data_IF_244066572933
#
_entry.id   IF_244066572933
#
_cell.length_a   1.000
_cell.length_b   1.000
_cell.length_c   1.000
_cell.angle_alpha   90.00
_cell.angle_beta   90.00
_cell.angle_gamma   90.00
#
_symmetry.space_group_name_H-M   'P 1'
#
loop_
_entity.id
_entity.type
_entity.pdbx_description
1 polymer ?
#
# COMPACT_ATOMS: atom_id res chain seq x y z
N UNK A 1 -19.88 -18.96 -21.45
CA UNK A 1 -19.02 -19.18 -19.93
C UNK A 1 -19.09 -20.56 -19.86
N UNK A 2 -17.26 -21.34 -19.80
CA UNK A 2 -17.72 -22.39 -19.12
C UNK A 2 -16.68 -22.71 -17.94
N UNK A 3 -17.03 -23.32 -16.52
CA UNK A 3 -16.96 -23.55 -15.37
C UNK A 3 -16.69 -24.93 -15.25
N UNK A 4 -14.99 -25.36 -14.58
CA UNK A 4 -14.59 -26.58 -14.27
C UNK A 4 -14.28 -26.17 -12.72
N UNK A 5 -14.28 -26.99 -12.10
CA UNK A 5 -13.96 -27.43 -10.56
C UNK A 5 -12.74 -28.94 -10.96
N UNK A 6 -11.57 -28.00 -10.15
CA UNK A 6 -10.34 -28.63 -9.90
C UNK A 6 -10.01 -29.20 -8.44
N UNK A 7 -9.08 -30.53 -8.50
CA UNK A 7 -9.02 -31.16 -6.98
C UNK A 7 -7.09 -31.33 -7.38
N UNK A 8 -6.62 -30.45 -6.77
CA UNK A 8 -5.39 -31.01 -6.94
C UNK A 8 -4.18 -30.72 -5.85
N UNK A 9 -2.94 -31.16 -5.97
CA UNK A 9 -2.63 -31.13 -4.72
C UNK A 9 -1.39 -30.00 -3.85
N UNK A 10 -1.42 -29.11 -5.36
CA UNK A 10 -0.41 -28.13 -5.33
C UNK A 10 -1.40 -27.02 -6.29
N UNK A 11 -0.77 -25.56 -6.19
CA UNK A 11 -1.40 -24.74 -7.23
C UNK A 11 -0.76 -24.35 -8.74
N UNK A 12 0.44 -24.82 -8.79
CA UNK A 12 0.89 -25.17 -10.31
C UNK A 12 0.51 -26.28 -10.85
N UNK A 13 0.03 -27.25 -10.37
CA UNK A 13 -0.24 -28.56 -10.48
C UNK A 13 -2.38 -27.98 -11.36
N UNK A 14 -2.67 -27.03 -10.67
CA UNK A 14 -3.86 -26.26 -11.35
C UNK A 14 -4.02 -25.50 -12.34
N UNK A 15 -2.58 -24.17 -11.97
CA UNK A 15 -2.67 -23.97 -13.02
C UNK A 15 -2.45 -24.15 -14.73
N UNK A 16 -1.68 -25.71 -14.56
CA UNK A 16 -1.10 -26.31 -15.51
C UNK A 16 -2.60 -26.79 -16.35
N UNK A 17 -3.23 -27.37 -15.35
CA UNK A 17 -4.55 -28.03 -15.83
C UNK A 17 -5.53 -27.56 -16.31
N UNK A 18 -5.60 -26.02 -15.93
CA UNK A 18 -6.96 -25.14 -15.96
C UNK A 18 -6.20 -24.70 -17.34
N UNK A 19 -4.76 -24.02 -17.35
CA UNK A 19 -4.58 -23.98 -19.02
C UNK A 19 -4.52 -25.03 -20.20
N UNK A 20 -4.57 -26.35 -19.49
CA UNK A 20 -4.79 -27.49 -20.74
C UNK A 20 -6.11 -27.44 -21.20
N UNK A 21 -7.26 -27.28 -20.33
CA UNK A 21 -8.60 -27.25 -20.64
C UNK A 21 -9.23 -26.22 -20.65
N UNK A 22 -9.05 -25.34 -20.17
CA UNK A 22 -10.02 -24.06 -20.55
C UNK A 22 -9.15 -23.09 -20.94
N UNK A 23 -8.27 -23.35 -21.68
CA UNK A 23 -7.20 -22.14 -22.39
C UNK A 23 -6.29 -21.64 -21.38
N UNK A 24 -5.79 -20.81 -21.58
CA UNK A 24 -4.94 -19.52 -21.46
C UNK A 24 -5.72 -18.20 -20.97
N UNK A 25 -7.16 -18.12 -21.11
CA UNK A 25 -7.71 -16.91 -21.13
C UNK A 25 -8.21 -17.59 -19.89
N UNK A 26 -7.97 -18.49 -19.35
CA UNK A 26 -8.73 -19.11 -17.99
C UNK A 26 -8.78 -18.12 -16.97
N UNK A 27 -9.91 -18.30 -16.13
CA UNK A 27 -9.68 -16.94 -14.63
C UNK A 27 -10.27 -17.92 -13.99
N UNK A 28 -9.84 -17.84 -12.56
CA UNK A 28 -9.40 -18.53 -11.47
C UNK A 28 -11.21 -17.73 -10.48
N UNK A 29 -12.12 -18.35 -10.42
CA UNK A 29 -12.82 -17.43 -9.59
C UNK A 29 -13.37 -17.95 -7.75
N UNK A 30 -12.52 -19.03 -7.50
CA UNK A 30 -12.78 -19.53 -6.18
C UNK A 30 -11.02 -20.42 -6.11
N UNK A 31 -10.95 -20.07 -4.82
CA UNK A 31 -9.94 -20.99 -3.98
C UNK A 31 -9.96 -21.67 -2.80
N UNK A 32 -10.40 -23.03 -2.57
CA UNK A 32 -10.29 -23.93 -1.23
C UNK A 32 -9.42 -24.59 -1.07
N UNK A 33 -9.01 -24.60 0.16
CA UNK A 33 -8.40 -25.68 1.00
C UNK A 33 -9.13 -26.87 1.38
N UNK A 34 -8.83 -27.92 0.79
CA UNK A 34 -9.78 -29.40 1.51
C UNK A 34 -9.19 -30.36 1.62
N UNK A 35 -9.43 -31.14 2.86
CA UNK A 35 -8.99 -32.69 3.14
C UNK A 35 -9.87 -33.62 2.75
N UNK A 36 -8.80 -34.45 2.01
CA UNK A 36 -9.98 -35.75 1.29
C UNK A 36 -9.05 -36.70 1.66
N UNK A 37 -9.99 -37.63 2.13
CA UNK A 37 -9.22 -38.91 2.62
C UNK A 37 -9.37 -39.34 3.90
N UNK A 38 -9.47 -40.43 4.67
CA UNK A 38 -9.30 -40.68 5.91
C UNK A 38 -10.48 -41.73 6.48
N UNK A 39 -10.54 -42.95 7.14
CA UNK A 39 -11.28 -43.11 7.53
C UNK A 39 -10.92 -43.19 9.08
N UNK A 40 -11.74 -42.58 9.75
CA UNK A 40 -12.00 -42.31 10.89
C UNK A 40 -11.12 -40.99 11.70
N UNK A 41 -10.76 -39.85 10.64
CA UNK A 41 -9.93 -38.84 10.90
C UNK A 41 -8.68 -39.00 10.47
N UNK A 42 -8.23 -40.00 11.03
CA UNK A 42 -6.37 -40.53 11.05
C UNK A 42 -6.34 -40.20 9.39
N UNK A 43 -5.05 -39.80 8.69
CA UNK A 43 -4.87 -40.05 7.36
C UNK A 43 -5.29 -38.80 6.29
N UNK A 44 -5.35 -37.87 6.71
CA UNK A 44 -6.53 -37.14 5.46
C UNK A 44 -5.21 -35.98 4.70
N UNK A 45 -5.25 -36.05 3.50
CA UNK A 45 -4.45 -35.37 2.85
C UNK A 45 -4.73 -33.99 2.25
N UNK A 46 -4.04 -32.77 2.67
CA UNK A 46 -4.87 -31.68 1.96
C UNK A 46 -4.48 -31.63 0.81
N UNK A 47 -5.80 -31.23 0.33
CA UNK A 47 -6.13 -30.54 -0.97
C UNK A 47 -6.32 -29.28 -1.46
N UNK A 48 -5.81 -28.76 -2.76
CA UNK A 48 -6.73 -27.71 -2.84
C UNK A 48 -7.78 -27.11 -4.09
N UNK A 49 -8.96 -27.03 -3.88
CA UNK A 49 -10.05 -27.04 -4.27
C UNK A 49 -9.57 -25.79 -5.26
N UNK A 50 -10.01 -25.60 -6.82
CA UNK A 50 -10.24 -24.43 -7.46
C UNK A 50 -10.89 -24.96 -9.25
N UNK A 51 -11.69 -23.11 -8.68
CA UNK A 51 -12.83 -23.39 -9.30
C UNK A 51 -12.30 -22.10 -10.82
N UNK A 52 -12.41 -22.60 -11.93
CA UNK A 52 -12.07 -21.84 -13.11
C UNK A 52 -12.73 -21.76 -14.36
N UNK A 53 -12.81 -20.42 -14.46
CA UNK A 53 -14.23 -20.39 -15.81
C UNK A 53 -12.96 -19.97 -17.07
N UNK A 54 -13.81 -19.92 -18.43
CA UNK A 54 -13.50 -19.26 -19.79
C UNK A 54 -14.67 -18.88 -19.64
N UNK A 55 -14.51 -17.76 -21.41
CA UNK A 55 -15.72 -17.44 -21.72
C UNK A 55 -15.58 -17.80 -23.16
N UNK A 56 -16.49 -18.35 -23.97
CA UNK A 56 -16.17 -19.28 -25.06
C UNK A 56 -16.51 -18.09 -26.52
N UNK A 57 -16.07 -17.21 -26.26
CA UNK A 57 -16.30 -16.24 -27.65
C UNK A 57 -14.73 -15.50 -28.35
N UNK A 58 -14.20 -16.84 -28.74
CA UNK A 58 -13.05 -16.16 -29.58
C UNK A 58 -13.15 -17.71 -31.00
N UNK A 59 -13.83 -17.61 -32.05
CA UNK A 59 -13.35 -18.29 -33.49
C UNK A 59 -11.87 -18.29 -33.54
N UNK A 60 -11.37 -19.09 -33.62
CA UNK A 60 -10.45 -19.79 -34.70
C UNK A 60 -9.64 -19.05 -35.95
N UNK A 61 -8.63 -18.78 -35.94
CA UNK A 61 -7.77 -17.95 -37.03
C UNK A 61 -6.90 -19.07 -36.58
N UNK A 62 -6.58 -20.06 -38.06
CA UNK A 62 -4.91 -20.81 -38.40
C UNK A 62 -4.12 -19.66 -38.22
N UNK A 63 -2.76 -19.70 -37.66
CA UNK A 63 -1.77 -19.05 -37.67
C UNK A 63 -0.91 -20.09 -38.71
N UNK A 64 -0.17 -19.62 -40.15
CA UNK A 64 1.27 -20.17 -40.72
C UNK A 64 2.12 -19.45 -40.50
N UNK A 65 3.12 -20.72 -40.32
CA UNK A 65 4.18 -20.43 -40.04
C UNK A 65 5.01 -19.34 -40.53
N UNK A 66 5.61 -18.70 -39.39
CA UNK A 66 6.70 -17.14 -40.45
C UNK A 66 8.07 -17.36 -39.92
N UNK A 67 8.86 -17.14 -40.88
CA UNK A 67 10.29 -17.47 -41.07
C UNK A 67 10.80 -16.46 -40.49
N UNK A 68 12.31 -17.48 -39.72
CA UNK A 68 12.98 -16.58 -38.78
C UNK A 68 13.60 -15.05 -39.78
N UNK A 69 14.13 -13.82 -39.13
CA UNK A 69 15.02 -12.76 -39.87
C UNK A 69 16.30 -12.79 -39.08
N UNK A 70 17.80 -13.59 -39.88
CA UNK A 70 18.86 -12.73 -39.15
C UNK A 70 18.71 -11.40 -38.89
N UNK A 71 19.69 -11.40 -37.35
CA UNK A 71 20.18 -10.10 -36.67
C UNK A 71 21.03 -9.52 -37.38
N UNK A 72 20.99 -8.67 -38.69
CA UNK A 72 22.31 -7.84 -38.51
C UNK A 72 22.27 -6.51 -37.54
N UNK A 73 23.57 -6.74 -36.77
CA UNK A 73 23.98 -4.96 -35.64
C UNK A 73 23.77 -4.19 -36.69
N UNK A 74 23.09 -2.83 -36.27
CA UNK A 74 23.15 -1.38 -36.45
C UNK A 74 23.36 -0.72 -35.44
N UNK A 75 23.67 0.57 -35.33
CA UNK A 75 24.06 1.53 -34.17
C UNK A 75 22.96 1.40 -33.41
N UNK A 76 23.32 2.06 -31.95
CA UNK A 76 22.12 2.15 -30.52
C UNK A 76 21.64 4.17 -30.96
N UNK A 77 21.26 4.88 -31.35
CA UNK A 77 21.08 6.31 -30.46
C UNK A 77 19.63 6.94 -31.00
N UNK A 78 18.45 6.18 -31.03
CA UNK A 78 17.00 6.25 -31.59
C UNK A 78 16.71 6.16 -30.29
N UNK A 79 16.41 5.36 -29.59
CA UNK A 79 15.45 4.45 -28.97
C UNK A 79 15.05 4.71 -27.62
N UNK A 80 15.56 5.79 -26.82
CA UNK A 80 15.23 6.21 -25.49
C UNK A 80 13.88 6.81 -25.39
N UNK A 81 13.86 7.95 -26.29
CA UNK A 81 12.39 8.82 -26.33
C UNK A 81 11.19 7.77 -26.63
N UNK A 82 11.54 6.70 -27.43
CA UNK A 82 10.18 5.83 -27.75
C UNK A 82 9.95 5.25 -27.29
N UNK A 83 11.15 5.02 -25.85
CA UNK A 83 10.69 3.92 -24.72
C UNK A 83 9.84 4.64 -23.71
N UNK A 84 10.39 6.07 -23.56
CA UNK A 84 9.77 6.64 -22.97
C UNK A 84 8.15 7.16 -22.68
N UNK A 85 7.57 7.07 -23.99
CA UNK A 85 6.65 7.13 -24.40
C UNK A 85 5.49 5.89 -24.25
N UNK A 86 6.06 4.53 -24.92
CA UNK A 86 5.13 2.99 -24.25
C UNK A 86 5.27 3.13 -23.20
N UNK A 87 6.06 3.72 -22.31
CA UNK A 87 5.93 3.35 -20.53
C UNK A 87 4.97 4.29 -19.94
N UNK A 88 4.64 5.51 -20.67
CA UNK A 88 3.68 6.50 -20.40
C UNK A 88 1.78 5.99 -20.84
N UNK A 89 1.95 5.07 -21.81
CA UNK A 89 0.89 4.42 -22.61
C UNK A 89 0.27 3.56 -21.86
N UNK A 90 0.88 2.73 -21.45
CA UNK A 90 0.39 1.52 -20.42
C UNK A 90 0.12 1.40 -19.27
N UNK A 91 -0.15 3.24 -18.40
CA UNK A 91 -0.59 3.30 -17.71
C UNK A 91 -2.01 3.23 -17.53
N UNK A 92 -2.35 3.82 -18.12
CA UNK A 92 -4.01 3.83 -18.62
C UNK A 92 -5.14 3.13 -18.82
N UNK A 93 -4.54 1.79 -18.17
CA UNK A 93 -5.43 0.58 -18.30
C UNK A 93 -5.88 -0.12 -17.13
N UNK A 94 -6.95 1.58 -16.21
CA UNK A 94 -8.11 0.97 -15.62
C UNK A 94 -9.81 0.98 -16.71
N UNK A 95 -9.55 -0.30 -16.84
CA UNK A 95 -11.07 -0.52 -17.02
C UNK A 95 -11.94 -0.81 -16.04
N UNK A 96 -13.30 0.31 -16.18
CA UNK A 96 -14.17 -0.17 -14.47
C UNK A 96 -14.18 -1.43 -14.45
N UNK A 97 -13.95 -1.66 -13.03
CA UNK A 97 -14.51 -3.19 -12.97
C UNK A 97 -15.91 -3.36 -13.66
N UNK A 98 -16.85 -4.15 -13.59
CA UNK A 98 -17.60 -4.78 -14.36
C UNK A 98 -18.60 -4.58 -12.77
N UNK A 99 -19.81 -3.79 -13.67
CA UNK A 99 -20.82 -3.39 -12.69
C UNK A 99 -21.58 -4.63 -12.06
N UNK A 100 -21.36 -5.15 -11.09
CA UNK A 100 -21.98 -5.88 -9.95
C UNK A 100 -24.00 -5.74 -9.98
N UNK A 101 -24.74 -6.40 -10.75
CA UNK A 101 -25.83 -6.36 -10.52
C UNK A 101 -26.33 -6.67 -9.23
N UNK A 102 -27.46 -5.77 -8.47
CA UNK A 102 -28.01 -5.67 -7.05
C UNK A 102 -28.53 -7.28 -7.64
N UNK A 103 -28.55 -7.81 -6.61
CA UNK A 103 -29.06 -9.46 -6.15
C UNK A 103 -30.71 -8.58 -5.62
N UNK A 104 -31.32 -9.11 -6.50
CA UNK A 104 -32.74 -8.24 -5.67
C UNK A 104 -33.16 -9.74 -4.85
N UNK A 105 -33.59 -9.71 -3.49
CA UNK A 105 -34.03 -10.41 -2.54
C UNK A 105 -35.62 -10.56 -2.63
N UNK A 106 -35.90 -11.25 -3.67
CA UNK A 106 -37.18 -11.43 -3.66
C UNK A 106 -37.86 -13.13 -2.95
N UNK A 107 -38.60 -12.50 -2.18
CA UNK A 107 -39.30 -13.75 -1.37
C UNK A 107 -38.50 -14.05 0.37
N UNK A 108 -39.30 -12.80 1.35
CA UNK A 108 -39.41 -13.48 2.70
C UNK A 108 -41.25 -13.76 2.35
N UNK A 109 -41.77 -15.34 2.56
CA UNK A 109 -43.12 -14.99 3.35
C UNK A 109 -44.28 -14.58 4.10
N UNK A 110 -45.16 -13.63 4.06
CA UNK A 110 -45.39 -12.71 5.07
C UNK A 110 -45.27 -12.95 6.41
N UNK A 111 -45.03 -13.17 7.01
CA UNK A 111 -45.44 -13.27 8.95
C UNK A 111 -46.60 -13.00 9.30
N UNK A 112 -47.87 -13.70 9.39
CA UNK A 112 -48.94 -13.36 9.78
C UNK A 112 -48.46 -12.98 11.58
N UNK A 113 -48.61 -11.57 11.73
CA UNK A 113 -48.71 -11.17 13.32
C UNK A 113 -50.59 -11.11 13.83
N UNK A 114 -50.61 -12.03 14.83
CA UNK A 114 -51.74 -11.75 15.21
C UNK A 114 -51.86 -10.45 16.52
N UNK A 115 -53.17 -9.64 16.75
CA UNK A 115 -52.96 -8.59 17.10
C UNK A 115 -52.84 -8.68 18.63
N UNK A 116 -51.96 -8.79 19.20
CA UNK A 116 -51.60 -8.66 20.94
C UNK A 116 -52.31 -7.44 21.52
N UNK A 117 -53.25 -6.84 21.60
CA UNK A 117 -53.52 -5.97 22.54
C UNK A 117 -53.16 -5.93 23.85
N UNK A 118 -52.05 -4.89 23.93
CA UNK A 118 -51.83 -4.70 25.09
C UNK A 118 -51.25 -3.26 24.92
N UNK A 119 -52.31 -2.66 26.16
CA UNK A 119 -52.29 -1.40 26.61
C UNK A 119 -51.39 -0.60 27.37
N UNK A 120 -50.43 -0.50 26.85
CA UNK A 120 -49.27 -0.22 27.57
C UNK A 120 -49.36 1.78 27.86
N UNK A 121 -49.52 1.82 28.88
CA UNK A 121 -50.11 3.46 29.30
C UNK A 121 -48.55 3.83 28.79
N UNK A 122 -48.96 5.32 28.11
CA UNK A 122 -47.59 6.11 27.76
C UNK A 122 -47.78 6.91 28.73
N UNK A 123 -45.82 6.75 29.13
CA UNK A 123 -45.76 7.50 30.64
C UNK A 123 -45.66 8.63 30.26
N UNK A 124 -46.17 9.57 31.11
CA UNK A 124 -46.39 11.13 30.62
C UNK A 124 -45.15 11.86 30.31
N UNK A 125 -44.96 12.68 29.73
CA UNK A 125 -44.16 13.45 29.24
C UNK A 125 -43.19 14.31 30.03
N UNK A 126 -42.89 13.95 31.50
CA UNK A 126 -42.31 14.45 32.37
C UNK A 126 -41.40 13.83 32.39
N UNK A 127 -41.33 12.49 32.21
CA UNK A 127 -39.66 11.79 32.78
C UNK A 127 -39.03 11.73 31.29
N UNK A 128 -39.45 11.95 29.50
CA UNK A 128 -38.42 11.91 28.96
C UNK A 128 -38.14 13.53 29.29
N UNK A 129 -38.69 14.37 29.51
CA UNK A 129 -38.05 15.70 30.00
C UNK A 129 -37.60 15.79 30.71
N UNK A 130 -37.25 15.03 31.87
CA UNK A 130 -36.00 14.93 32.75
C UNK A 130 -35.10 13.92 32.53
N UNK A 131 -35.14 13.29 31.51
CA UNK A 131 -34.02 12.53 31.04
C UNK A 131 -33.11 13.49 30.29
N UNK A 132 -33.80 13.90 29.00
CA UNK A 132 -33.25 14.95 28.58
C UNK A 132 -32.49 16.37 29.30
N UNK A 133 -33.72 16.68 29.86
CA UNK A 133 -32.71 17.51 31.26
C UNK A 133 -31.46 16.77 31.52
N UNK A 134 -31.81 15.77 32.40
CA UNK A 134 -30.17 14.93 32.87
C UNK A 134 -29.09 14.85 31.76
N UNK A 135 -29.09 14.56 30.32
CA UNK A 135 -29.01 14.28 29.50
C UNK A 135 -27.97 15.73 29.13
N UNK A 136 -28.52 16.59 28.86
CA UNK A 136 -28.03 18.22 29.00
C UNK A 136 -27.36 18.50 29.98
N UNK A 137 -27.61 18.17 31.36
CA UNK A 137 -26.81 18.56 32.73
C UNK A 137 -25.49 17.70 32.39
N UNK A 138 -25.77 16.94 31.89
CA UNK A 138 -24.53 15.82 31.67
C UNK A 138 -23.49 15.93 30.72
N UNK A 139 -23.74 16.19 29.72
CA UNK A 139 -23.30 16.88 28.56
C UNK A 139 -22.86 18.33 28.66
N UNK A 140 -23.17 19.28 29.32
CA UNK A 140 -22.85 20.58 30.03
C UNK A 140 -21.52 20.22 31.30
N UNK A 141 -21.70 19.06 31.86
CA UNK A 141 -20.48 18.29 32.96
C UNK A 141 -19.85 18.18 32.30
N UNK A 142 -19.79 17.19 30.72
CA UNK A 142 -18.61 17.04 30.03
C UNK A 142 -17.93 18.10 30.02
N UNK A 143 -18.95 18.93 28.91
CA UNK A 143 -18.16 19.94 28.23
C UNK A 143 -17.98 21.05 29.29
N UNK A 144 -17.94 20.79 30.52
CA UNK A 144 -17.28 21.94 31.87
C UNK A 144 -15.91 21.30 32.44
N UNK A 145 -15.97 19.97 32.07
CA UNK A 145 -14.82 18.67 32.32
C UNK A 145 -13.55 18.52 31.18
N UNK A 146 -13.84 19.35 29.74
CA UNK A 146 -12.83 20.03 28.96
C UNK A 146 -12.16 20.36 29.87
N UNK A 147 -11.00 20.34 30.62
CA UNK A 147 -9.91 21.25 30.77
C UNK A 147 -10.31 22.30 30.23
N UNK A 148 -10.58 23.50 31.70
CA UNK A 148 -10.49 25.08 31.03
C UNK A 148 -9.08 25.31 31.03
N UNK A 149 -8.64 24.96 29.84
CA UNK A 149 -6.77 25.57 29.45
C UNK A 149 -7.04 26.22 28.49
N UNK A 150 -7.80 26.50 28.43
CA UNK A 150 -8.02 27.82 26.95
C UNK A 150 -8.19 29.31 27.30
N UNK A 151 -7.75 29.78 28.94
CA UNK A 151 -7.38 30.72 29.14
C UNK A 151 -5.96 31.12 29.02
N UNK A 152 -6.21 32.03 27.71
CA UNK A 152 -4.82 32.42 27.24
C UNK A 152 -3.72 31.96 26.30
N UNK A 153 -4.32 30.50 25.35
CA UNK A 153 -3.81 30.38 24.40
C UNK A 153 -3.75 31.55 23.15
N UNK A 154 -2.46 31.97 22.51
CA UNK A 154 -2.80 33.16 21.78
C UNK A 154 -3.01 32.11 20.13
N UNK A 155 -3.76 33.67 19.41
CA UNK A 155 -4.70 33.14 18.71
C UNK A 155 -3.75 32.60 17.27
N UNK A 156 -2.16 32.77 17.60
CA UNK A 156 -1.57 32.20 16.57
C UNK A 156 -1.09 31.19 16.76
N UNK A 157 -1.20 30.42 18.04
CA UNK A 157 -0.62 29.35 18.71
C UNK A 157 -1.89 28.24 18.41
N UNK A 158 -3.29 29.04 18.51
CA UNK A 158 -4.78 27.93 17.90
C UNK A 158 -4.73 27.88 16.52
N UNK A 159 -4.45 28.87 15.36
CA UNK A 159 -4.70 28.28 14.22
C UNK A 159 -3.67 27.48 14.13
N UNK A 160 -1.62 27.60 15.18
CA UNK A 160 -1.73 26.84 14.30
C UNK A 160 -1.87 25.15 14.42
N UNK A 161 -2.00 25.09 15.55
CA UNK A 161 -2.82 24.00 16.33
C UNK A 161 -4.10 23.36 15.28
N UNK A 162 -4.91 23.99 14.75
CA UNK A 162 -6.00 23.77 14.01
C UNK A 162 -5.32 23.09 12.64
N UNK A 163 -4.18 23.86 12.02
CA UNK A 163 -3.66 23.33 10.76
C UNK A 163 -2.76 22.04 11.02
N UNK A 164 -2.16 22.06 11.84
CA UNK A 164 -1.84 20.75 12.49
C UNK A 164 -2.84 19.55 12.47
N UNK A 165 -3.58 20.04 13.13
CA UNK A 165 -4.54 18.89 13.24
C UNK A 165 -5.58 18.65 12.10
N UNK A 166 -5.47 19.32 11.37
CA UNK A 166 -5.76 19.86 10.03
C UNK A 166 -4.97 18.82 8.54
N UNK A 167 -4.12 18.77 9.16
CA UNK A 167 -3.46 17.71 8.23
C UNK A 167 -3.17 16.32 8.67
N UNK A 168 -3.48 16.30 10.21
CA UNK A 168 -3.51 14.59 10.53
C UNK A 168 -2.70 14.25 11.77
N UNK A 169 -1.91 15.51 11.81
CA UNK A 169 -0.43 15.56 13.23
C UNK A 169 -1.07 14.74 14.01
N UNK A 170 -0.56 13.99 14.93
CA UNK A 170 -0.97 13.47 15.82
C UNK A 170 -0.76 14.34 17.29
N UNK A 171 -2.02 14.09 18.29
CA UNK A 171 -2.44 15.26 19.16
C UNK A 171 -1.22 15.74 20.40
N UNK A 172 0.00 14.34 20.29
CA UNK A 172 0.78 14.36 20.66
C UNK A 172 2.18 14.73 20.56
N UNK A 173 2.17 15.10 19.26
CA UNK A 173 3.25 15.78 18.23
C UNK A 173 2.83 17.53 18.30
N UNK A 174 1.61 17.25 18.13
CA UNK A 174 0.90 18.62 18.10
C UNK A 174 1.25 19.83 18.93
N UNK A 175 0.69 19.05 20.72
CA UNK A 175 1.42 19.66 22.09
C UNK A 175 2.81 19.82 22.08
N UNK A 176 3.49 18.72 22.13
CA UNK A 176 4.69 18.61 21.64
C UNK A 176 5.26 19.76 20.56
N UNK A 177 4.42 20.44 20.06
CA UNK A 177 5.01 21.66 18.99
C UNK A 177 4.64 22.97 19.52
N UNK A 178 3.79 22.68 20.16
CA UNK A 178 3.50 23.96 20.82
C UNK A 178 3.96 24.79 22.14
N UNK A 179 4.59 23.37 23.14
CA UNK A 179 5.09 23.44 24.49
C UNK A 179 6.68 24.06 23.82
N UNK A 180 7.39 23.63 22.62
CA UNK A 180 8.32 23.52 21.92
C UNK A 180 8.67 25.18 21.60
N UNK A 181 7.57 25.33 21.31
CA UNK A 181 7.34 27.09 20.10
C UNK A 181 7.35 27.80 21.51
N UNK A 182 6.38 27.62 22.68
CA UNK A 182 6.48 28.65 23.47
C UNK A 182 8.11 28.76 24.53
N UNK A 183 8.37 27.63 24.75
CA UNK A 183 9.67 27.94 25.58
C UNK A 183 10.82 27.97 24.88
N UNK A 184 10.91 28.05 23.16
CA UNK A 184 11.46 28.73 22.44
C UNK A 184 11.87 30.66 22.54
N UNK A 185 10.33 30.97 22.16
CA UNK A 185 9.91 32.22 22.44
C UNK A 185 9.88 32.79 23.74
N UNK A 186 9.93 32.37 25.10
CA UNK A 186 10.09 32.28 25.96
C UNK A 186 11.59 33.07 26.93
N UNK A 187 12.33 31.75 25.86
CA UNK A 187 14.01 31.85 26.22
C UNK A 187 15.01 32.66 25.60
N UNK A 188 14.35 33.07 23.98
CA UNK A 188 15.08 33.57 22.57
C UNK A 188 14.33 35.68 23.59
N UNK A 189 13.30 35.36 23.94
CA UNK A 189 12.67 36.59 23.82
C UNK A 189 12.36 37.73 22.52
N UNK A 190 12.25 36.61 21.89
CA UNK A 190 11.49 37.30 20.84
C UNK A 190 9.94 37.18 20.39
N UNK A 191 9.39 38.02 19.77
CA UNK A 191 7.92 38.49 19.69
C UNK A 191 7.24 37.50 19.31
N UNK A 192 6.15 37.08 20.13
CA UNK A 192 5.22 36.23 19.61
C UNK A 192 4.14 36.88 18.22
N UNK A 193 4.85 36.53 17.28
CA UNK A 193 4.29 36.63 15.70
C UNK A 193 4.56 35.57 14.83
N UNK A 194 3.03 35.52 13.88
CA UNK A 194 3.18 34.82 13.08
C UNK A 194 4.40 34.28 12.27
N UNK A 195 5.33 34.65 11.79
CA UNK A 195 6.92 34.28 11.80
C UNK A 195 7.57 33.59 12.63
N UNK A 196 7.38 33.98 13.66
CA UNK A 196 8.76 33.15 14.63
C UNK A 196 8.18 31.90 14.82
N UNK A 197 6.81 31.77 15.62
CA UNK A 197 5.72 31.10 15.51
C UNK A 197 5.83 29.93 14.83
N UNK A 198 5.65 29.97 13.48
CA UNK A 198 5.87 29.12 12.11
C UNK A 198 7.13 28.61 12.19
N UNK A 199 8.24 29.52 11.76
CA UNK A 199 9.62 28.91 11.73
C UNK A 199 9.84 28.14 12.97
N UNK A 200 9.99 28.06 14.35
CA UNK A 200 10.45 27.27 15.11
C UNK A 200 9.50 26.18 15.00
N UNK A 201 8.85 26.10 15.19
CA UNK A 201 7.46 25.36 14.64
C UNK A 201 8.18 24.46 13.35
N UNK A 202 8.39 24.87 12.39
CA UNK A 202 8.71 24.11 11.57
C UNK A 202 10.12 23.17 11.55
N UNK A 203 11.21 24.07 11.98
CA UNK A 203 12.57 23.45 12.94
C UNK A 203 12.22 22.25 13.88
N UNK A 204 11.28 22.33 14.54
CA UNK A 204 11.00 21.24 15.64
C UNK A 204 10.49 20.24 14.33
N UNK A 205 9.32 20.29 13.96
CA UNK A 205 8.83 19.15 12.79
C UNK A 205 10.01 18.08 11.96
N UNK A 206 10.43 19.55 11.71
CA UNK A 206 11.79 18.88 10.44
C UNK A 206 12.92 17.97 11.55
N UNK A 207 12.80 18.24 12.47
CA UNK A 207 14.29 17.45 13.36
C UNK A 207 13.72 16.46 13.55
N UNK A 208 12.07 16.36 13.49
CA UNK A 208 11.60 14.83 14.12
C UNK A 208 11.45 13.73 12.97
N UNK A 209 11.94 14.51 11.76
CA UNK A 209 11.76 13.30 10.33
C UNK A 209 13.08 13.75 9.86
N UNK A 210 14.13 14.45 10.28
CA UNK A 210 14.99 13.72 9.11
C UNK A 210 16.40 12.87 9.91
N UNK A 211 16.86 12.06 9.24
CA UNK A 211 17.35 11.31 9.53
C UNK A 211 18.72 11.06 8.60
N UNK A 212 19.66 10.57 8.96
CA UNK A 212 20.96 10.62 8.30
C UNK A 212 21.37 9.86 7.16
N UNK A 213 20.91 9.03 7.13
CA UNK A 213 20.68 7.82 6.17
C UNK A 213 20.80 7.94 4.70
N UNK A 214 20.68 7.56 3.82
CA UNK A 214 21.14 7.73 2.52
C UNK A 214 18.95 6.96 2.19
N UNK A 215 18.64 8.69 0.96
CA UNK A 215 17.23 8.18 0.85
C UNK A 215 17.21 7.10 -0.35
N UNK A 216 18.44 7.07 -1.05
CA UNK A 216 18.46 6.35 -2.51
C UNK A 216 18.77 4.81 -1.65
N UNK A 217 18.93 3.76 -2.86
CA UNK A 217 19.32 2.05 -2.51
C UNK A 217 20.43 2.53 -2.47
N UNK A 218 21.44 2.00 -1.32
CA UNK A 218 23.22 1.68 -1.32
C UNK A 218 23.54 0.74 -2.59
N UNK A 219 24.59 1.30 -3.33
CA UNK A 219 25.32 0.79 -4.39
C UNK A 219 25.63 -0.70 -3.75
N UNK A 220 26.00 -1.02 -2.74
CA UNK A 220 26.49 -2.31 -2.34
C UNK A 220 24.87 -3.39 -2.64
N UNK A 221 23.64 -2.83 -1.98
CA UNK A 221 22.32 -3.44 -1.92
C UNK A 221 22.51 -4.85 -3.11
N UNK A 222 22.14 -5.96 -3.20
CA UNK A 222 22.13 -7.27 -3.93
C UNK A 222 20.56 -7.46 -4.05
N UNK A 223 19.58 -6.93 -3.20
CA UNK A 223 18.63 -7.42 -2.84
C UNK A 223 17.69 -6.41 -2.46
N UNK A 224 16.65 -5.83 -2.94
CA UNK A 224 15.71 -4.80 -2.20
C UNK A 224 13.64 -5.62 -2.55
N UNK A 225 13.63 -5.76 -1.34
CA UNK A 225 12.51 -6.49 -0.72
C UNK A 225 11.52 -5.18 -0.35
N UNK A 226 10.42 -4.89 -1.12
CA UNK A 226 9.40 -4.01 -1.23
C UNK A 226 7.99 -5.00 -0.50
N UNK A 227 7.78 -4.82 0.56
CA UNK A 227 6.98 -4.85 1.59
C UNK A 227 5.42 -4.23 1.74
N UNK A 228 4.34 -4.55 2.01
CA UNK A 228 2.93 -3.65 2.24
C UNK A 228 2.27 -4.18 1.91
N UNK A 229 0.59 -3.52 2.57
CA UNK A 229 -0.67 -3.91 2.20
C UNK A 229 -1.06 -4.24 0.77
N UNK A 230 -2.55 -4.58 0.56
CA UNK A 230 -2.51 -4.76 -0.85
C UNK A 230 -3.16 -3.61 -1.13
N UNK A 231 -3.02 -3.00 -2.73
CA UNK A 231 -3.40 -1.84 -2.91
C UNK A 231 -2.95 0.17 -2.97
N UNK A 232 -1.37 -0.32 -1.95
CA UNK A 232 -0.64 0.46 -2.08
C UNK A 232 0.06 0.90 -3.21
N UNK A 233 0.07 0.20 -4.49
CA UNK A 233 0.86 0.56 -5.05
C UNK A 233 2.13 -0.18 -5.42
N UNK A 234 2.68 -1.02 -4.68
CA UNK A 234 4.04 -1.91 -4.49
C UNK A 234 4.76 -2.42 -6.08
N UNK A 235 3.94 -2.87 -6.76
CA UNK A 235 4.12 -3.36 -8.55
C UNK A 235 4.80 -2.21 -9.50
N UNK A 236 3.88 -1.16 -9.31
CA UNK A 236 3.93 0.33 -10.01
C UNK A 236 5.41 1.02 -9.40
N UNK A 237 5.26 0.77 -7.97
CA UNK A 237 6.59 2.05 -7.63
C UNK A 237 7.74 1.35 -7.58
N UNK A 238 7.68 -0.39 -7.49
CA UNK A 238 8.85 -0.81 -8.60
C UNK A 238 9.38 -0.56 -9.31
N UNK A 239 8.24 -0.71 -10.30
CA UNK A 239 8.64 -0.31 -11.67
C UNK A 239 9.37 0.63 -12.08
N UNK A 240 8.43 1.85 -11.17
CA UNK A 240 9.13 3.51 -11.41
C UNK A 240 10.60 3.28 -11.28
N UNK A 241 11.16 2.72 -9.78
CA UNK A 241 12.19 2.33 -9.10
C UNK A 241 13.33 1.89 -10.08
N UNK A 242 12.58 1.08 -10.55
CA UNK A 242 13.64 -0.29 -11.44
C UNK A 242 13.88 0.62 -13.10
N UNK A 243 13.21 1.78 -13.65
CA UNK A 243 13.31 2.40 -14.53
C UNK A 243 14.37 3.60 -14.37
N UNK A 244 14.25 4.01 -12.64
CA UNK A 244 15.39 4.65 -12.85
C UNK A 244 16.72 4.39 -12.42
N UNK A 245 17.07 3.14 -12.05
CA UNK A 245 18.07 2.58 -11.76
C UNK A 245 18.62 1.78 -13.04
N UNK A 246 17.78 1.48 -14.13
CA UNK A 246 18.41 0.98 -15.56
C UNK A 246 18.73 2.27 -16.14
N UNK A 247 18.09 3.19 -16.39
CA UNK A 247 18.05 4.79 -16.97
C UNK A 247 18.88 5.75 -17.15
N UNK A 248 18.94 6.03 -14.99
CA UNK A 248 19.66 6.99 -14.43
C UNK A 248 21.22 6.62 -14.25
N UNK A 249 21.05 5.20 -13.69
CA UNK A 249 22.62 4.63 -12.96
C UNK A 249 22.79 3.96 -13.20
N UNK A 250 22.20 3.50 -14.91
CA UNK A 250 22.59 2.02 -15.99
C UNK A 250 22.78 0.89 -15.08
N UNK A 251 22.43 0.29 -13.95
CA UNK A 251 22.44 -0.61 -13.01
C UNK A 251 21.46 -2.44 -14.00
N UNK A 252 22.06 -2.88 -13.98
CA UNK A 252 21.77 -4.26 -14.38
C UNK A 252 20.32 -4.75 -13.25
N UNK A 253 19.05 -4.49 -13.52
CA UNK A 253 18.06 -4.81 -12.60
C UNK A 253 17.70 -6.01 -12.81
N UNK A 254 17.18 -6.79 -11.92
CA UNK A 254 16.30 -8.57 -12.13
C UNK A 254 15.09 -7.95 -11.09
N UNK A 255 13.85 -8.97 -11.67
CA UNK A 255 12.93 -8.99 -11.13
C UNK A 255 12.19 -10.62 -10.18
N UNK A 256 12.29 -10.37 -9.63
CA UNK A 256 11.66 -11.52 -8.49
C UNK A 256 10.21 -11.04 -8.54
N UNK A 257 9.17 -12.15 -8.42
CA UNK A 257 7.78 -12.06 -8.04
C UNK A 257 7.17 -12.90 -7.41
N UNK A 258 6.62 -12.76 -6.08
CA UNK A 258 6.17 -13.66 -5.10
C UNK A 258 5.04 -13.63 -4.95
N UNK A 259 3.84 -12.59 -5.55
CA UNK A 259 2.68 -11.89 -5.96
C UNK A 259 2.07 -12.78 -6.69
N UNK A 260 1.59 -14.62 -6.38
CA UNK A 260 1.28 -15.34 -7.19
C UNK A 260 -0.12 -15.15 -7.26
N UNK A 261 -0.73 -14.87 -5.95
CA UNK A 261 -2.40 -14.99 -5.99
C UNK A 261 -3.34 -13.87 -6.87
N UNK A 262 -2.25 -13.32 -7.59
CA UNK A 262 -2.74 -11.96 -8.53
C UNK A 262 -2.24 -12.13 -9.87
N UNK A 263 -2.96 -13.05 -10.33
CA UNK A 263 -2.85 -13.05 -11.77
C UNK A 263 -2.17 -12.00 -12.77
N UNK A 264 -2.99 -10.66 -12.64
CA UNK A 264 -3.03 -9.49 -13.19
C UNK A 264 -1.25 -8.89 -12.54
N UNK A 265 -1.14 -9.06 -11.87
CA UNK A 265 0.14 -8.58 -10.97
C UNK A 265 1.66 -9.25 -11.75
N UNK A 266 1.18 -10.32 -11.64
CA UNK A 266 2.60 -10.91 -12.67
C UNK A 266 2.72 -10.47 -14.01
N UNK A 267 1.53 -10.41 -14.60
CA UNK A 267 1.33 -10.02 -15.72
C UNK A 267 1.77 -8.39 -16.13
N UNK A 268 1.09 -7.43 -15.05
CA UNK A 268 1.74 -6.05 -15.21
C UNK A 268 3.04 -5.90 -14.36
N UNK A 269 3.89 -6.48 -13.86
CA UNK A 269 5.39 -7.01 -13.66
C UNK A 269 6.44 -7.16 -14.54
N UNK A 270 5.20 -8.21 -15.78
CA UNK A 270 6.61 -8.72 -16.97
C UNK A 270 6.40 -8.07 -17.83
N UNK A 271 4.62 -7.13 -17.79
CA UNK A 271 4.87 -5.14 -18.96
C UNK A 271 6.40 -4.75 -18.74
N UNK A 272 6.00 -4.77 -17.25
CA UNK A 272 7.60 -3.26 -17.24
C UNK A 272 8.77 -4.03 -17.44
N UNK A 273 9.06 -5.18 -17.11
CA UNK A 273 10.15 -6.09 -17.15
C UNK A 273 10.20 -5.84 -18.52
N UNK A 274 9.49 -6.12 -19.61
CA UNK A 274 9.79 -6.60 -20.87
C UNK A 274 9.96 -5.13 -21.54
N UNK A 275 9.65 -4.22 -21.20
CA UNK A 275 9.93 -2.66 -21.23
C UNK A 275 11.06 -1.75 -20.90
N UNK A 276 11.34 -2.26 -20.28
CA UNK A 276 12.54 -2.21 -19.34
C UNK A 276 14.00 -3.39 -19.72
N UNK A 277 13.66 -4.19 -20.50
CA UNK A 277 14.55 -5.59 -21.12
C UNK A 277 15.11 -5.75 -19.40
N UNK A 278 14.24 -6.20 -18.43
CA UNK A 278 14.76 -7.03 -16.88
C UNK A 278 14.13 -8.27 -17.10
N UNK A 279 15.21 -8.91 -16.34
CA UNK A 279 15.22 -10.57 -16.45
C UNK A 279 13.89 -10.50 -15.54
N UNK A 280 13.07 -11.28 -15.33
CA UNK A 280 11.82 -11.63 -14.51
C UNK A 280 11.54 -13.30 -13.98
N UNK A 281 11.86 -13.61 -12.80
CA UNK A 281 11.63 -14.83 -12.03
C UNK A 281 10.17 -14.64 -11.37
N UNK A 282 9.49 -15.88 -11.64
CA UNK A 282 8.14 -16.12 -10.56
C UNK A 282 8.34 -16.99 -9.42
N UNK A 283 8.21 -16.82 -8.58
CA UNK A 283 8.59 -17.64 -7.41
C UNK A 283 7.33 -18.19 -6.17
N UNK A 284 7.44 -19.28 -6.30
CA UNK A 284 5.84 -19.98 -5.60
C UNK A 284 6.07 -20.48 -4.20
N UNK A 285 7.41 -20.88 -4.43
CA UNK A 285 7.82 -21.34 -3.15
C UNK A 285 9.50 -20.58 -2.58
N UNK A 286 9.64 -21.00 -1.30
CA UNK A 286 10.94 -20.19 -0.78
C UNK A 286 12.24 -20.96 -1.36
N UNK A 287 11.67 -22.95 -1.59
CA UNK A 287 12.84 -23.33 -2.68
C UNK A 287 13.10 -23.03 -3.80
N UNK A 288 12.62 -21.92 -4.80
CA UNK A 288 12.22 -22.10 -5.92
C UNK A 288 13.38 -20.38 -6.05
N UNK A 289 13.62 -19.30 -4.28
CA UNK A 289 14.34 -18.35 -4.81
C UNK A 289 15.35 -18.73 -4.46
N UNK A 290 16.45 -19.90 -4.62
CA UNK A 290 17.43 -20.02 -4.58
C UNK A 290 17.83 -19.96 -6.46
N UNK A 291 16.96 -20.86 -7.16
CA UNK A 291 17.15 -20.73 -8.57
C UNK A 291 16.62 -19.13 -9.19
N UNK A 292 15.85 -18.74 -8.66
CA UNK A 292 15.79 -17.45 -9.17
C UNK A 292 17.02 -16.65 -9.15
N UNK A 293 17.64 -16.45 -7.74
CA UNK A 293 19.07 -15.78 -7.12
C UNK A 293 20.21 -16.34 -8.24
N UNK A 294 20.12 -17.65 -8.79
CA UNK A 294 20.82 -18.32 -9.61
C UNK A 294 20.61 -17.62 -11.39
N UNK A 295 19.47 -17.06 -11.76
CA UNK A 295 19.17 -16.88 -13.22
C UNK A 295 19.73 -15.36 -12.97
N UNK A 296 19.45 -14.75 -11.98
CA UNK A 296 19.88 -13.28 -12.30
C UNK A 296 20.93 -12.94 -11.54
N UNK A 297 22.08 -14.02 -11.48
CA UNK A 297 23.26 -13.69 -10.89
C UNK A 297 24.14 -12.52 -11.55
N UNK A 298 23.71 -12.29 -12.72
CA UNK A 298 24.33 -10.93 -13.52
C UNK A 298 23.52 -9.94 -13.42
N UNK A 299 22.69 -9.48 -12.24
CA UNK A 299 21.75 -8.54 -12.02
C UNK A 299 22.76 -7.76 -11.29
N UNK A 300 22.62 -6.61 -11.25
CA UNK A 300 23.86 -5.51 -9.82
C UNK A 300 22.58 -5.29 -8.96
N UNK A 301 21.30 -5.72 -8.86
CA UNK A 301 20.62 -5.29 -8.25
C UNK A 301 18.93 -5.98 -8.35
N UNK A 302 18.07 -6.75 -7.56
CA UNK A 302 17.35 -7.68 -7.75
C UNK A 302 15.76 -6.62 -7.15
N UNK A 303 15.18 -6.78 -7.30
CA UNK A 303 13.94 -6.23 -6.67
C UNK A 303 12.88 -7.37 -6.26
N UNK A 304 12.41 -7.59 -5.56
CA UNK A 304 11.14 -8.41 -5.00
C UNK A 304 10.18 -8.08 -4.32
N UNK A 305 9.42 -7.95 -5.42
CA UNK A 305 8.11 -7.63 -5.37
C UNK A 305 7.28 -8.87 -4.32
N UNK A 306 6.94 -8.00 -3.47
CA UNK A 306 5.63 -9.88 -2.12
C UNK A 306 3.79 -9.43 -2.60
N UNK A 307 3.47 -10.47 -2.52
CA UNK A 307 1.93 -10.39 -2.55
C UNK A 307 1.68 -9.53 -1.06
N UNK A 308 0.98 -8.45 -1.62
CA UNK A 308 0.00 -8.04 -0.75
C UNK A 308 -0.35 -8.28 0.18
N UNK A 309 -0.96 -8.94 1.20
CA UNK A 309 -1.68 -9.14 1.95
C UNK A 309 -2.10 -8.49 3.47
N UNK A 310 -3.46 -9.15 4.16
CA UNK A 310 -3.47 -8.59 5.59
C UNK A 310 -2.96 -9.28 6.39
N UNK A 311 -1.91 -8.23 6.59
CA UNK A 311 -0.71 -8.56 7.38
C UNK A 311 -0.97 -8.43 9.27
N UNK A 312 -2.35 -8.02 9.60
CA UNK A 312 -2.94 -8.96 10.43
C UNK A 312 -2.87 -9.98 11.38
N UNK A 313 -2.38 -10.87 10.26
CA UNK A 313 -2.27 -11.90 10.20
C UNK A 313 -1.06 -12.57 9.96
N UNK A 314 -0.68 -13.45 11.45
CA UNK A 314 0.81 -13.52 11.82
C UNK A 314 1.15 -14.57 10.87
N UNK A 315 0.22 -15.28 10.23
CA UNK A 315 1.22 -16.28 9.41
C UNK A 315 1.95 -16.37 8.43
N UNK A 316 1.13 -15.21 7.49
CA UNK A 316 1.33 -14.48 6.66
C UNK A 316 2.89 -13.69 6.69
N UNK A 317 2.48 -13.35 7.79
CA UNK A 317 4.33 -12.63 8.61
C UNK A 317 5.45 -13.21 7.91
N UNK A 318 5.13 -14.92 9.05
CA UNK A 318 6.21 -15.70 9.07
C UNK A 318 6.37 -16.17 7.38
N UNK A 319 6.03 -16.65 6.90
CA UNK A 319 5.83 -17.02 5.02
C UNK A 319 6.49 -16.09 4.49
N UNK A 320 6.50 -14.78 4.38
CA UNK A 320 6.94 -13.61 4.31
C UNK A 320 8.38 -13.33 5.02
N UNK A 321 8.64 -14.23 6.03
CA UNK A 321 9.94 -13.72 6.48
C UNK A 321 11.26 -14.80 5.49
N UNK A 322 10.29 -16.05 5.55
CA UNK A 322 11.11 -17.03 4.74
C UNK A 322 11.57 -16.40 3.31
N UNK A 323 10.71 -15.92 2.60
CA UNK A 323 10.87 -15.20 1.04
C UNK A 323 11.93 -14.24 1.39
N UNK A 324 11.95 -13.63 2.46
CA UNK A 324 12.85 -12.44 2.59
C UNK A 324 14.18 -12.96 3.31
N UNK A 325 14.95 -14.55 3.20
CA UNK A 325 16.20 -14.77 3.60
C UNK A 325 17.04 -15.18 2.47
N UNK A 326 17.66 -14.04 1.67
CA UNK A 326 18.49 -13.51 0.58
C UNK A 326 19.82 -13.82 1.14
N UNK A 327 20.71 -13.97 0.12
CA UNK A 327 22.08 -14.05 -0.14
C UNK A 327 22.60 -12.48 -0.41
N UNK A 328 23.32 -12.22 0.68
CA UNK A 328 23.96 -10.39 0.31
C UNK A 328 23.73 -9.56 1.21
N UNK A 329 23.65 -8.66 0.96
CA UNK A 329 23.21 -7.18 1.37
C UNK A 329 21.69 -6.86 0.46
N UNK A 330 20.62 -6.68 1.64
CA UNK A 330 19.57 -6.68 1.47
C UNK A 330 19.17 -5.66 2.45
N UNK A 331 17.93 -4.43 1.47
CA UNK A 331 17.00 -3.50 1.70
C UNK A 331 15.78 -4.03 1.97
N UNK A 332 14.78 -3.50 3.21
CA UNK A 332 13.54 -3.85 3.09
C UNK A 332 12.95 -2.32 3.03
N UNK A 333 12.24 -2.38 2.31
CA UNK A 333 10.96 -0.82 1.95
C UNK A 333 10.00 -1.24 1.97
N UNK A 334 9.51 -0.59 3.32
CA UNK A 334 7.77 -0.72 3.52
C UNK A 334 7.23 0.35 2.79
N UNK A 335 6.13 -0.12 1.89
CA UNK A 335 5.35 1.01 0.88
C UNK A 335 3.97 1.11 1.69
N UNK A 336 3.56 2.18 1.65
CA UNK A 336 2.67 2.53 2.96
C UNK A 336 1.59 3.82 1.50
N UNK A 337 0.76 3.51 1.77
CA UNK A 337 -0.52 4.45 0.81
C UNK A 337 -0.52 5.79 1.75
N UNK A 338 -0.44 7.30 1.30
CA UNK A 338 -1.34 7.89 2.27
C UNK A 338 -2.34 8.65 2.46
N UNK A 339 -3.08 7.73 1.45
CA UNK A 339 -4.80 7.45 1.77
C UNK A 339 -5.22 6.91 2.55
N UNK A 340 -3.97 5.82 3.77
CA UNK A 340 -4.33 5.28 4.54
C UNK A 340 -4.42 5.70 6.66
N UNK A 341 -5.52 5.39 6.83
CA UNK A 341 -5.37 5.94 7.86
C UNK A 341 -3.95 5.88 9.34
N UNK A 342 -3.43 6.73 9.88
CA UNK A 342 -2.64 6.36 10.41
C UNK A 342 -2.78 5.42 11.15
N UNK A 343 -3.62 5.05 11.96
CA UNK A 343 -4.35 4.45 13.06
C UNK A 343 -3.94 2.76 12.04
N UNK A 344 -3.75 2.86 11.27
CA UNK A 344 -3.77 1.17 10.59
C UNK A 344 -2.38 0.85 9.94
N UNK A 345 -1.71 2.59 9.33
CA UNK A 345 -0.24 2.12 8.71
C UNK A 345 0.60 2.10 10.42
N UNK A 346 0.01 2.55 11.63
CA UNK A 346 1.13 1.94 12.48
C UNK A 346 0.74 0.66 12.76
N UNK A 347 -0.20 -0.01 12.93
CA UNK A 347 -0.12 -1.40 13.34
C UNK A 347 0.07 -2.26 11.82
N UNK A 348 0.53 -1.67 10.64
CA UNK A 348 1.14 -2.37 9.65
C UNK A 348 2.37 -2.14 10.04
N UNK A 349 3.17 -1.20 10.24
CA UNK A 349 4.74 -1.18 10.39
C UNK A 349 4.64 -1.81 11.47
N UNK A 350 4.16 -2.11 13.17
CA UNK A 350 4.27 -2.77 13.99
C UNK A 350 4.44 -4.07 13.45
N UNK A 351 3.25 -4.66 12.80
CA UNK A 351 3.62 -5.72 12.02
C UNK A 351 4.94 -6.73 11.26
N UNK A 352 4.97 -5.04 10.65
CA UNK A 352 6.52 -5.27 9.71
C UNK A 352 7.98 -5.32 10.55
N UNK A 353 7.85 -4.20 11.74
CA UNK A 353 8.99 -4.09 11.99
C UNK A 353 10.17 -5.53 12.65
N UNK A 354 8.93 -6.91 13.00
CA UNK A 354 9.53 -7.62 12.78
C UNK A 354 10.95 -8.28 11.74
N UNK A 355 10.77 -7.46 10.94
CA UNK A 355 11.31 -7.54 9.48
C UNK A 355 12.28 -6.85 9.52
N UNK A 356 13.23 -6.35 10.16
CA UNK A 356 14.28 -5.03 9.84
C UNK A 356 13.60 -4.26 8.90
N UNK A 357 13.17 -3.31 9.06
CA UNK A 357 12.55 -2.63 7.81
C UNK A 357 13.97 -1.29 7.73
N UNK A 358 14.46 -0.79 6.38
CA UNK A 358 15.64 0.13 6.83
C UNK A 358 14.46 1.18 6.25
N UNK A 359 13.47 0.93 5.45
CA UNK A 359 13.37 2.41 4.72
C UNK A 359 11.78 2.49 4.54
N UNK A 360 11.20 3.61 5.02
CA UNK A 360 10.05 3.71 4.04
C UNK A 360 9.64 4.44 2.71
N UNK A 361 8.03 4.18 2.22
CA UNK A 361 7.99 4.65 0.67
C UNK A 361 7.18 4.96 0.47
N UNK A 362 6.15 6.40 0.56
CA UNK A 362 4.63 6.52 0.69
C UNK A 362 4.36 7.02 -0.56
N UNK A 363 3.01 6.30 -0.82
CA UNK A 363 2.40 6.39 -2.15
C UNK A 363 1.15 7.50 -2.53
N UNK A 364 1.05 7.43 -3.65
CA UNK A 364 -0.72 8.47 -3.54
C UNK A 364 -1.01 9.45 -3.05
N UNK A 365 0.61 10.48 -3.11
CA UNK A 365 0.51 11.80 -2.67
C UNK A 365 -0.20 12.46 -3.04
N UNK A 366 -0.81 12.38 -4.59
CA UNK A 366 -2.08 13.34 -5.44
C UNK A 366 -3.26 12.94 -4.96
N UNK A 367 -3.18 11.94 -3.85
CA UNK A 367 -5.15 11.14 -3.68
C UNK A 367 -4.56 12.26 -2.51
N UNK A 368 -4.39 12.62 -1.66
CA UNK A 368 -4.62 13.54 -0.37
C UNK A 368 -4.60 14.91 -0.49
N UNK A 369 -4.95 15.58 0.48
CA UNK A 369 -4.54 16.93 0.78
C UNK A 369 -3.56 17.01 2.21
N UNK A 370 -3.70 15.66 3.06
CA UNK A 370 -3.44 15.70 4.29
C UNK A 370 -1.99 14.61 4.56
N UNK A 371 -0.79 15.19 5.31
CA UNK A 371 0.29 14.94 5.31
C UNK A 371 1.17 14.10 6.52
N UNK A 372 0.62 14.92 7.62
CA UNK A 372 0.98 14.35 8.86
C UNK A 372 0.73 12.95 9.49
N UNK A 373 0.18 12.07 8.82
CA UNK A 373 0.80 10.75 8.67
C UNK A 373 2.27 10.38 8.21
N UNK A 374 2.85 11.40 7.75
CA UNK A 374 4.60 10.88 7.82
C UNK A 374 5.34 11.29 8.74
N UNK A 375 4.64 12.62 9.32
CA UNK A 375 5.29 12.42 10.83
C UNK A 375 5.32 11.71 11.85
N UNK A 376 3.87 11.66 11.85
CA UNK A 376 3.44 10.60 12.97
C UNK A 376 4.39 9.83 12.68
N UNK A 377 4.48 8.89 11.57
CA UNK A 377 5.32 7.25 11.66
C UNK A 377 6.83 8.13 11.95
N UNK A 378 7.26 8.36 10.76
CA UNK A 378 8.55 8.45 11.50
C UNK A 378 8.95 9.26 13.13
N UNK A 379 7.87 9.82 13.61
CA UNK A 379 8.10 9.86 15.00
C UNK A 379 8.15 8.40 16.03
N UNK A 380 7.04 7.70 15.60
CA UNK A 380 7.01 6.19 16.55
C UNK A 380 7.51 5.64 15.56
N UNK A 381 8.53 5.47 14.81
CA UNK A 381 9.10 4.43 14.82
C UNK A 381 10.69 5.02 13.62
N UNK A 382 11.88 4.13 13.83
CA UNK A 382 13.16 4.38 13.48
C UNK A 382 13.21 3.66 11.98
N UNK A 383 12.28 4.45 11.28
CA UNK A 383 11.98 4.56 9.91
C UNK A 383 13.21 5.40 9.05
N UNK A 384 13.91 5.03 8.01
CA UNK A 384 14.34 6.19 7.22
C UNK A 384 13.50 6.59 5.83
N UNK A 385 12.76 7.66 5.76
CA UNK A 385 12.37 8.09 4.98
C UNK A 385 13.22 8.01 3.33
N UNK A 386 12.26 7.51 1.82
CA UNK A 386 12.81 7.28 1.03
C UNK A 386 12.20 8.14 -0.52
N UNK A 387 11.75 7.41 -0.73
CA UNK A 387 10.78 7.94 -2.10
C UNK A 387 9.06 8.08 -1.41
N UNK A 388 8.67 9.27 -2.62
CA UNK A 388 7.06 9.68 -2.68
C UNK A 388 6.70 9.09 -3.73
N UNK A 389 5.69 8.61 -4.42
CA UNK A 389 4.60 8.61 -5.25
C UNK A 389 3.58 9.74 -5.66
N UNK A 390 3.88 10.32 -6.43
CA UNK A 390 2.88 11.63 -6.57
C UNK A 390 1.79 11.20 -7.85
N UNK A 391 1.71 10.45 -8.65
CA UNK A 391 1.21 9.72 -9.98
C UNK A 391 0.97 8.25 -10.55
N UNK A 392 0.25 8.40 -11.75
CA UNK A 392 0.49 7.28 -12.17
C UNK A 392 1.27 6.87 -13.23
N UNK A 393 1.73 7.91 -13.43
CA UNK A 393 2.78 7.39 -14.80
C UNK A 393 4.48 6.68 -14.36
N UNK A 394 4.85 6.06 -15.66
CA UNK A 394 5.93 5.21 -14.70
C UNK A 394 6.69 5.21 -16.18
N UNK A 395 7.97 6.18 -15.92
CA UNK A 395 8.76 6.12 -15.04
C UNK A 395 8.66 7.65 -13.53
N UNK A 396 7.56 8.12 -14.47
CA UNK A 396 8.18 9.98 -13.55
C UNK A 396 7.58 10.46 -12.56
N UNK A 397 6.41 9.78 -12.29
CA UNK A 397 5.48 9.95 -11.16
C UNK A 397 6.24 10.02 -9.75
N UNK A 398 7.45 9.63 -9.77
CA UNK A 398 8.19 9.42 -8.30
C UNK A 398 9.11 9.93 -7.72
N UNK A 399 9.51 10.95 -6.49
CA UNK A 399 10.44 11.67 -6.28
C UNK A 399 11.01 11.08 -4.92
N UNK A 400 12.11 11.89 -4.84
CA UNK A 400 12.62 11.49 -3.70
C UNK A 400 12.45 12.20 -2.52
N UNK A 401 11.77 11.86 -1.60
CA UNK A 401 11.18 12.36 -0.11
C UNK A 401 12.29 13.49 0.54
N UNK A 402 11.45 14.73 0.04
CA UNK A 402 12.42 15.69 0.61
C UNK A 402 11.74 16.60 1.60
N UNK A 403 12.49 16.17 2.85
CA UNK A 403 11.77 16.43 4.41
C UNK A 403 10.99 18.15 4.34
N UNK A 404 11.90 18.99 4.20
CA UNK A 404 11.67 20.41 4.16
C UNK A 404 10.62 20.71 2.94
N UNK A 405 10.14 20.26 2.00
CA UNK A 405 9.18 19.96 0.97
C UNK A 405 7.65 19.68 1.88
N UNK A 406 8.36 18.25 2.49
CA UNK A 406 7.02 17.55 3.52
C UNK A 406 6.24 18.56 4.62
N UNK A 407 7.42 19.20 5.27
CA UNK A 407 6.76 19.83 6.58
C UNK A 407 6.16 21.24 5.83
N UNK A 408 6.55 21.75 4.41
CA UNK A 408 6.33 22.82 3.95
C UNK A 408 4.55 23.18 3.99
N UNK A 409 4.34 21.61 3.18
CA UNK A 409 3.05 21.29 2.93
C UNK A 409 2.11 21.09 3.92
N UNK A 410 2.35 20.78 5.12
CA UNK A 410 1.68 20.23 6.54
C UNK A 410 1.81 21.68 7.02
N UNK A 411 2.83 22.92 6.71
CA UNK A 411 2.54 24.20 7.08
C UNK A 411 2.42 25.07 6.35
N UNK A 412 1.56 24.44 5.51
CA UNK A 412 0.63 25.42 4.63
C UNK A 412 1.85 26.39 3.81
N UNK A 413 2.65 26.14 2.83
CA UNK A 413 3.39 27.27 2.47
C UNK A 413 2.91 28.10 2.67
N UNK A 414 3.36 29.52 3.22
CA UNK A 414 2.66 30.87 2.95
C UNK A 414 3.17 30.59 1.32
N UNK A 415 1.97 30.70 0.91
CA UNK A 415 1.66 31.52 0.22
C UNK A 415 1.43 32.78 0.16
N UNK A 416 3.10 33.12 -0.29
CA UNK A 416 3.23 34.74 -0.23
C UNK A 416 2.69 35.08 -1.48
N UNK A 417 0.99 35.40 -1.49
CA UNK A 417 1.11 37.03 -2.05
C UNK A 417 0.97 38.01 -1.74
#
# INVERSE_FOLDING_TARGET
>A
MRVKKYIVDSMPDALQKIRSDLGKDAVILNTKEIRIGGFLGLFSKKKIEVIAATDTQTSSAKAKPLIKPEIKATTITASTANLLNQISSVAVLDEPLPYVPDVIMNHIPPITVSPITNEREIPKDDAVLTEIRQMKEMMNRLASRTPQSNVGIHPILLALQEQLIGQEVSLLIVQQTLEHVQENLESSGEELNRANVYAIAREYLLKLITTNSSKHIAPDTKVVHFVGPTGVGKTTTIAKIAAEQVLKHHRKVGFITSDTYRIAAIEQLKTYATILNIPLEVVFSPQDLNKAFLQLKDSDVIFMDTAGRNFRNEMYVSELHSLMQGKGKSETFLVLSLTTKYKDMKVITENFSKFNLDKVLFTKMDETDSYGSIVNLLHDFPLNLSFVTNGQNVPDDIIVADEHTIIDLIMGAASDE
#
